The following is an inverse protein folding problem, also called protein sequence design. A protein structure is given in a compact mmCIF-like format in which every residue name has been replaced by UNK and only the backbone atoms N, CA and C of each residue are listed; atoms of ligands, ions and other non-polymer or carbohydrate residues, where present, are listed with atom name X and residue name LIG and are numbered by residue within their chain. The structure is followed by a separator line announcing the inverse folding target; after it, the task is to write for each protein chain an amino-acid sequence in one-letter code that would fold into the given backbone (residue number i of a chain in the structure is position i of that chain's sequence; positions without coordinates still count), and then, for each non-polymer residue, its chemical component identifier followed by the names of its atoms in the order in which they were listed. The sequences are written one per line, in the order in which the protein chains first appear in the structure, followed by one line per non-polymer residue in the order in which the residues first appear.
data_IF_201623720116
#
_entry.id   IF_201623720116
#
_cell.length_a   1.000
_cell.length_b   1.000
_cell.length_c   1.000
_cell.angle_alpha   90.00
_cell.angle_beta   90.00
_cell.angle_gamma   90.00
#
_symmetry.space_group_name_H-M   'P 1'
#
loop_
_entity.id
_entity.type
_entity.pdbx_description
1 polymer ?
#
# COMPACT_ATOMS: atom_id res chain seq x y z
N UNK A 1 -17.84 -5.01 -3.58
CA UNK A 1 -19.28 -4.00 -4.60
C UNK A 1 -20.12 -5.78 -3.52
N UNK A 2 -21.05 -4.71 -2.40
CA UNK A 2 -22.19 -5.95 -1.78
C UNK A 2 -23.28 -6.10 -3.33
N UNK A 3 -23.61 -7.53 -2.93
CA UNK A 3 -24.54 -7.77 -4.13
C UNK A 3 -26.04 -7.65 -3.07
N UNK A 4 -26.74 -7.09 -4.13
CA UNK A 4 -27.79 -7.19 -3.93
C UNK A 4 -28.76 -8.33 -4.11
N UNK A 5 -29.15 -8.42 -2.98
CA UNK A 5 -30.68 -9.76 -2.75
C UNK A 5 -31.55 -9.35 -4.11
N UNK A 6 -32.09 -10.24 -4.88
CA UNK A 6 -32.82 -10.10 -6.28
C UNK A 6 -33.73 -11.40 -6.53
N UNK A 7 -34.35 -12.06 -5.54
CA UNK A 7 -34.87 -13.09 -4.72
C UNK A 7 -36.24 -13.24 -4.05
N UNK A 8 -37.36 -12.86 -4.30
CA UNK A 8 -38.19 -13.05 -4.00
C UNK A 8 -39.26 -14.38 -3.28
N UNK A 9 -38.10 -15.34 -3.83
CA UNK A 9 -38.50 -16.72 -3.61
C UNK A 9 -38.01 -17.82 -3.40
N UNK A 10 -37.61 -19.38 -3.52
CA UNK A 10 -36.63 -20.25 -3.06
C UNK A 10 -35.41 -20.02 -3.90
N UNK A 11 -35.38 -19.31 -4.56
CA UNK A 11 -33.95 -19.10 -5.54
C UNK A 11 -33.14 -17.93 -5.07
N UNK A 12 -31.62 -18.39 -4.58
CA UNK A 12 -30.80 -17.50 -3.94
C UNK A 12 -30.31 -16.69 -5.45
N UNK A 13 -30.35 -15.74 -5.85
CA UNK A 13 -30.12 -14.67 -6.89
C UNK A 13 -29.87 -13.50 -6.31
N UNK A 14 -28.51 -13.25 -6.69
CA UNK A 14 -27.93 -11.77 -6.39
C UNK A 14 -28.03 -11.09 -7.43
N UNK A 15 -28.13 -9.71 -7.95
CA UNK A 15 -28.05 -9.02 -8.55
C UNK A 15 -26.50 -7.88 -8.44
N UNK A 16 -26.45 -7.18 -9.55
CA UNK A 16 -24.98 -6.82 -9.44
C UNK A 16 -25.28 -5.52 -9.26
N UNK A 17 -25.06 -4.94 -8.03
CA UNK A 17 -24.50 -3.53 -7.76
C UNK A 17 -24.25 -2.69 -8.98
N UNK A 18 -24.89 -1.64 -9.50
CA UNK A 18 -24.37 -0.93 -10.21
C UNK A 18 -24.05 0.89 -9.65
N UNK A 19 -24.18 1.09 -8.72
CA UNK A 19 -23.65 2.17 -7.55
C UNK A 19 -22.49 1.82 -7.07
N UNK A 20 -22.19 3.19 -6.09
CA UNK A 20 -20.62 3.76 -6.11
C UNK A 20 -19.75 3.91 -6.63
N UNK A 21 -18.26 4.08 -6.69
CA UNK A 21 -17.10 4.77 -6.96
C UNK A 21 -16.63 3.52 -8.26
N UNK A 22 -17.15 3.76 -9.79
CA UNK A 22 -16.62 3.02 -10.51
C UNK A 22 -15.24 3.37 -10.89
N UNK A 23 -14.52 4.05 -10.50
CA UNK A 23 -13.24 4.21 -10.92
C UNK A 23 -12.52 3.03 -9.56
N UNK A 24 -13.06 3.18 -8.39
CA UNK A 24 -12.04 2.17 -7.50
C UNK A 24 -13.05 0.89 -7.66
N UNK A 25 -13.61 1.31 -8.47
CA UNK A 25 -14.28 -0.72 -8.66
C UNK A 25 -13.70 -1.17 -9.60
N UNK A 26 -12.81 -0.14 -10.98
CA UNK A 26 -12.40 -0.78 -12.07
C UNK A 26 -11.42 -1.07 -11.54
N UNK A 27 -10.52 -0.34 -10.38
CA UNK A 27 -8.86 -0.39 -10.47
C UNK A 27 -8.81 -1.82 -9.22
N UNK A 28 -9.56 -2.52 -8.31
CA UNK A 28 -9.66 -3.75 -7.96
C UNK A 28 -10.30 -4.81 -9.22
N UNK A 29 -10.86 -4.39 -10.34
CA UNK A 29 -10.83 -5.53 -11.22
C UNK A 29 -9.71 -5.41 -12.20
N UNK A 30 -9.34 -4.69 -12.56
CA UNK A 30 -7.62 -4.23 -12.96
C UNK A 30 -6.69 -5.20 -12.20
N UNK A 31 -6.53 -5.12 -11.39
CA UNK A 31 -5.37 -5.71 -10.40
C UNK A 31 -5.75 -7.30 -10.41
N UNK A 32 -7.30 -7.93 -10.18
CA UNK A 32 -7.69 -9.01 -10.48
C UNK A 32 -7.13 -9.49 -11.65
N UNK A 33 -7.38 -8.81 -12.72
CA UNK A 33 -6.86 -9.67 -14.15
C UNK A 33 -5.36 -9.41 -14.23
N UNK A 34 -4.52 -8.17 -13.57
CA UNK A 34 -3.39 -8.53 -13.66
C UNK A 34 -2.82 -9.60 -12.93
N UNK A 35 -3.48 -10.15 -11.75
CA UNK A 35 -2.75 -10.93 -10.46
C UNK A 35 -3.14 -12.46 -11.21
N UNK A 36 -4.37 -12.67 -11.99
CA UNK A 36 -4.47 -13.76 -12.53
C UNK A 36 -3.59 -14.27 -13.33
N UNK A 37 -3.15 -12.97 -14.44
CA UNK A 37 -1.95 -13.09 -15.33
C UNK A 37 -0.73 -13.40 -14.98
N UNK A 38 -0.25 -12.87 -13.62
CA UNK A 38 1.15 -13.05 -13.35
C UNK A 38 1.44 -13.29 -11.77
N UNK A 39 0.52 -13.69 -10.99
CA UNK A 39 0.63 -14.39 -9.73
C UNK A 39 0.19 -15.27 -9.41
N UNK A 40 1.06 -16.44 -9.31
CA UNK A 40 0.44 -17.72 -9.32
C UNK A 40 -0.41 -18.06 -7.90
N UNK A 41 -0.14 -17.58 -6.84
CA UNK A 41 -1.39 -17.89 -5.89
C UNK A 41 -2.34 -17.25 -6.47
N UNK A 42 -2.77 -16.21 -6.88
CA UNK A 42 -3.86 -16.10 -7.48
C UNK A 42 -4.67 -16.89 -8.23
N UNK A 43 -3.63 -17.79 -9.47
CA UNK A 43 -3.98 -18.80 -10.26
C UNK A 43 -4.48 -20.06 -9.38
N UNK A 44 -3.84 -20.60 -8.62
CA UNK A 44 -3.89 -21.32 -7.77
C UNK A 44 -5.68 -21.32 -6.94
N UNK A 45 -5.48 -20.37 -6.37
CA UNK A 45 -7.26 -19.93 -5.87
C UNK A 45 -8.22 -19.65 -6.82
N UNK A 46 -7.67 -19.26 -7.86
CA UNK A 46 -9.05 -19.35 -9.10
C UNK A 46 -9.47 -20.54 -9.63
N UNK A 47 -7.77 -21.70 -9.97
CA UNK A 47 -8.19 -22.89 -10.20
C UNK A 47 -9.17 -23.59 -9.12
N UNK A 48 -8.59 -23.07 -8.11
CA UNK A 48 -9.68 -23.69 -7.08
C UNK A 48 -10.88 -23.29 -7.19
N UNK A 49 -11.33 -22.18 -6.92
CA UNK A 49 -12.95 -21.99 -7.09
C UNK A 49 -13.55 -22.85 -8.44
N UNK A 50 -13.06 -22.50 -9.61
CA UNK A 50 -13.44 -23.28 -10.74
C UNK A 50 -13.74 -24.90 -10.26
N UNK A 51 -12.70 -25.35 -9.57
CA UNK A 51 -12.74 -26.83 -10.14
C UNK A 51 -14.23 -27.22 -8.27
N UNK A 52 -14.43 -26.14 -7.81
CA UNK A 52 -15.63 -26.00 -6.96
C UNK A 52 -17.00 -25.61 -7.43
N UNK A 53 -17.06 -25.70 -8.88
CA UNK A 53 -18.49 -25.07 -9.91
C UNK A 53 -18.45 -23.60 -9.83
N UNK A 54 -17.46 -22.92 -9.36
CA UNK A 54 -17.80 -20.99 -9.65
C UNK A 54 -17.36 -21.21 -11.32
N UNK A 55 -18.05 -20.49 -12.09
CA UNK A 55 -17.95 -19.28 -13.29
C UNK A 55 -16.52 -18.69 -12.98
N UNK A 56 -16.04 -18.49 -14.18
CA UNK A 56 -14.77 -17.30 -13.70
C UNK A 56 -15.44 -16.06 -13.20
N UNK A 57 -16.67 -15.67 -13.69
CA UNK A 57 -16.86 -14.35 -13.18
C UNK A 57 -17.44 -14.07 -11.82
N UNK A 58 -17.54 -15.18 -10.90
CA UNK A 58 -18.25 -15.46 -9.89
C UNK A 58 -16.50 -15.71 -9.00
N UNK A 59 -15.36 -16.35 -9.73
CA UNK A 59 -13.94 -16.41 -8.80
C UNK A 59 -13.51 -15.18 -8.90
N UNK A 60 -13.73 -14.13 -10.28
CA UNK A 60 -12.95 -13.35 -10.13
C UNK A 60 -13.65 -11.93 -8.89
N UNK A 61 -15.23 -12.41 -9.20
CA UNK A 61 -16.21 -11.26 -7.95
C UNK A 61 -15.37 -11.52 -6.70
N UNK A 62 -15.06 -13.14 -6.19
CA UNK A 62 -14.40 -13.16 -4.93
C UNK A 62 -13.30 -12.64 -4.32
N UNK A 63 -12.24 -12.97 -5.74
CA UNK A 63 -11.06 -12.27 -5.57
C UNK A 63 -10.98 -10.99 -5.01
N UNK A 64 -11.72 -10.18 -5.88
CA UNK A 64 -11.91 -8.38 -5.80
C UNK A 64 -12.25 -8.32 -4.22
N UNK A 65 -12.95 -8.96 -3.60
CA UNK A 65 -13.26 -8.72 -2.24
C UNK A 65 -11.94 -9.35 -1.22
N UNK A 66 -11.12 -10.30 -1.83
CA UNK A 66 -10.01 -10.31 -1.00
C UNK A 66 -9.07 -8.99 -1.37
N UNK A 67 -8.77 -8.91 -2.53
CA UNK A 67 -8.10 -7.26 -3.09
C UNK A 67 -8.18 -6.48 -2.49
N UNK A 68 -10.17 -6.08 -2.04
CA UNK A 68 -10.53 -4.83 -1.45
C UNK A 68 -9.93 -4.75 0.27
N UNK A 69 -9.80 -6.11 0.52
CA UNK A 69 -9.64 -6.25 2.38
C UNK A 69 -7.95 -5.99 2.03
N UNK A 70 -7.33 -6.36 1.37
CA UNK A 70 -5.47 -6.18 1.37
C UNK A 70 -4.86 -4.77 1.18
N UNK A 71 -6.10 -4.20 0.17
CA UNK A 71 -5.58 -2.64 -0.43
C UNK A 71 -6.79 -2.00 1.01
N UNK A 72 -7.34 -2.68 1.88
CA UNK A 72 -7.97 -1.84 3.27
C UNK A 72 -6.71 -1.63 4.03
N UNK A 73 -6.55 -2.50 4.37
CA UNK A 73 -5.22 -2.92 5.81
C UNK A 73 -4.19 -1.92 5.04
N UNK A 74 -3.70 -2.21 3.96
CA UNK A 74 -2.29 -1.43 3.30
C UNK A 74 -2.77 0.08 3.62
N UNK A 75 -3.87 0.77 3.50
CA UNK A 75 -4.36 2.11 3.44
C UNK A 75 -4.87 2.58 4.76
N UNK A 76 -5.08 1.45 6.05
CA UNK A 76 -5.21 2.03 7.12
C UNK A 76 -3.74 1.76 8.15
N UNK A 77 -2.46 1.05 7.53
CA UNK A 77 -1.75 0.67 8.27
C UNK A 77 -0.38 0.56 7.12
N UNK A 78 -0.02 1.66 6.05
CA UNK A 78 0.75 1.47 5.28
C UNK A 78 2.65 1.17 5.87
N UNK A 79 2.34 0.91 7.37
CA UNK A 79 4.44 1.08 7.85
C UNK A 79 3.52 -0.09 8.87
N UNK A 80 2.95 -1.50 8.44
CA UNK A 80 2.84 -2.32 9.28
C UNK A 80 3.78 -3.33 10.11
N UNK A 81 5.24 -3.37 9.81
CA UNK A 81 6.53 -3.35 10.40
C UNK A 81 6.85 -2.56 11.19
N UNK A 82 6.50 -1.27 11.02
CA UNK A 82 6.78 -0.17 11.90
C UNK A 82 8.67 0.18 11.69
N UNK A 83 8.88 -0.54 10.40
CA UNK A 83 9.69 -0.63 10.13
C UNK A 83 10.63 0.77 9.45
N UNK A 84 10.10 1.57 9.20
CA UNK A 84 10.41 3.31 8.31
C UNK A 84 9.50 4.15 9.61
N UNK A 85 10.64 4.63 10.55
CA UNK A 85 10.15 6.30 11.26
C UNK A 85 8.88 7.31 10.48
N UNK A 86 8.06 7.93 10.98
CA UNK A 86 7.14 8.61 10.15
C UNK A 86 7.97 9.30 9.97
N UNK A 87 8.19 10.42 8.75
CA UNK A 87 8.74 12.19 8.51
C UNK A 87 8.87 12.74 9.61
N UNK A 88 7.82 13.18 10.59
CA UNK A 88 8.29 13.88 12.01
C UNK A 88 9.01 13.11 12.68
N UNK A 89 9.34 12.12 13.03
CA UNK A 89 10.31 11.33 13.28
C UNK A 89 11.74 12.12 13.26
N UNK A 90 11.24 11.66 11.21
CA UNK A 90 12.89 11.45 10.73
C UNK A 90 13.61 12.75 11.08
N UNK A 91 12.33 13.94 10.98
CA UNK A 91 13.29 15.23 11.34
C UNK A 91 13.19 15.59 12.14
N UNK A 92 13.45 14.92 13.11
CA UNK A 92 13.53 15.50 14.20
C UNK A 92 15.47 14.68 14.82
N UNK A 93 15.70 13.13 14.35
CA UNK A 93 16.77 12.56 13.78
C UNK A 93 17.53 13.57 13.13
N UNK A 94 17.31 14.09 11.85
CA UNK A 94 18.24 14.98 11.12
C UNK A 94 18.63 15.70 12.10
N UNK A 95 17.55 16.85 12.52
CA UNK A 95 18.02 18.30 13.17
C UNK A 95 18.82 18.17 14.45
N UNK A 96 18.84 16.59 14.90
CA UNK A 96 19.84 16.42 16.38
C UNK A 96 21.05 16.34 15.55
N UNK A 97 21.69 15.51 14.22
CA UNK A 97 22.68 15.69 13.70
C UNK A 97 23.04 16.96 13.14
N UNK A 98 22.08 17.55 13.19
CA UNK A 98 22.50 19.20 12.30
C UNK A 98 22.60 19.04 11.22
N UNK A 99 22.11 18.18 10.15
CA UNK A 99 21.90 17.91 9.06
C UNK A 99 21.31 18.77 8.40
N UNK A 100 21.12 19.32 7.55
CA UNK A 100 20.32 20.25 6.58
C UNK A 100 19.57 19.42 5.91
N UNK A 101 18.05 19.99 5.61
CA UNK A 101 17.35 19.25 4.58
C UNK A 101 18.38 19.18 3.26
N UNK A 102 18.58 20.41 2.61
CA UNK A 102 19.32 20.16 1.49
C UNK A 102 20.37 19.42 1.38
N UNK A 103 21.45 19.25 2.39
CA UNK A 103 22.06 17.67 2.24
C UNK A 103 21.54 16.58 2.21
N UNK A 104 20.67 15.98 3.25
CA UNK A 104 20.03 15.03 3.00
C UNK A 104 18.61 14.31 1.73
N UNK A 105 18.62 16.03 0.77
CA UNK A 105 17.69 15.86 0.20
C UNK A 105 18.56 15.48 -1.49
N UNK A 106 20.09 16.05 -1.55
CA UNK A 106 20.76 15.75 -2.37
C UNK A 106 21.09 14.04 -2.29
N UNK A 107 21.73 13.62 -1.28
CA UNK A 107 21.64 12.08 -1.27
C UNK A 107 20.58 11.27 -1.40
N UNK A 108 18.94 11.42 -1.34
CA UNK A 108 18.34 11.03 -1.62
C UNK A 108 18.07 11.18 -2.95
N UNK A 109 18.51 12.04 -3.99
CA UNK A 109 17.56 12.36 -5.36
C UNK A 109 16.95 13.04 -5.04
N UNK A 110 16.52 14.37 -4.13
CA UNK A 110 15.18 14.47 -4.47
C UNK A 110 15.28 16.67 -3.99
N UNK A 111 14.39 16.89 -4.25
CA UNK A 111 14.39 18.59 -3.92
C UNK A 111 14.52 18.33 -2.17
N UNK A 112 15.09 19.86 -1.38
CA UNK A 112 14.73 20.18 -0.47
C UNK A 112 12.95 20.27 0.06
N UNK A 113 12.45 20.72 -0.90
CA UNK A 113 10.96 20.68 -1.05
C UNK A 113 9.83 19.51 -0.44
N UNK A 114 10.92 18.67 -1.46
CA UNK A 114 9.86 16.76 -1.24
C UNK A 114 10.33 16.44 0.03
N UNK A 115 11.59 16.47 0.69
CA UNK A 115 12.12 16.21 1.53
C UNK A 115 11.15 16.91 2.67
N UNK A 116 11.26 18.16 2.89
CA UNK A 116 10.50 19.42 3.83
C UNK A 116 8.88 18.98 3.71
N UNK A 117 7.88 18.17 2.64
CA UNK A 117 6.81 17.72 2.48
C UNK A 117 6.89 16.34 2.97
N UNK A 118 7.85 15.56 3.01
CA UNK A 118 7.83 13.83 3.85
C UNK A 118 8.06 14.25 5.22
N UNK A 119 8.90 15.45 6.03
CA UNK A 119 8.82 15.57 7.50
C UNK A 119 8.00 15.96 8.19
N UNK A 120 6.85 16.89 7.28
CA UNK A 120 5.46 17.03 7.62
C UNK A 120 4.63 16.39 7.38
N UNK A 121 4.65 15.10 7.28
CA UNK A 121 3.73 14.23 7.00
C UNK A 121 2.53 14.58 5.92
N UNK A 122 2.72 15.40 5.47
CA UNK A 122 2.07 16.03 4.24
C UNK A 122 1.93 14.65 2.58
N UNK A 123 3.11 14.58 2.32
CA UNK A 123 2.94 12.76 1.91
C UNK A 123 3.47 12.09 3.18
N UNK A 124 2.85 11.02 2.41
CA UNK A 124 3.38 9.37 2.71
C UNK A 124 3.65 8.57 1.85
N UNK A 125 5.09 8.26 2.22
CA UNK A 125 5.40 7.17 1.35
C UNK A 125 6.44 6.15 1.90
N UNK A 126 6.01 4.94 2.61
CA UNK A 126 7.21 4.28 3.49
C UNK A 126 8.30 3.93 2.72
N UNK A 127 8.36 3.65 1.60
CA UNK A 127 9.42 3.39 0.72
C UNK A 127 10.76 4.42 0.94
N UNK A 128 10.25 5.88 0.87
CA UNK A 128 10.96 7.12 1.17
C UNK A 128 11.27 7.11 2.39
N UNK A 129 10.13 7.03 3.54
CA UNK A 129 10.81 7.04 5.21
C UNK A 129 12.03 5.93 4.96
N UNK A 130 11.73 4.94 4.56
CA UNK A 130 12.83 3.54 4.61
C UNK A 130 14.03 4.15 4.31
N UNK A 131 13.86 4.31 3.23
CA UNK A 131 15.92 5.00 2.86
C UNK A 131 16.23 6.73 3.46
N UNK A 132 15.47 6.94 3.44
CA UNK A 132 15.81 8.28 4.29
C UNK A 132 16.02 7.94 5.95
N UNK A 133 15.53 7.03 6.96
CA UNK A 133 16.29 6.58 7.99
C UNK A 133 17.25 5.74 7.81
N UNK A 134 17.56 4.99 6.33
CA UNK A 134 18.71 3.83 6.55
C UNK A 134 19.70 5.46 6.62
N UNK A 135 19.95 5.82 5.27
CA UNK A 135 20.67 7.49 5.07
C UNK A 135 21.07 8.16 6.44
N UNK A 136 20.17 8.43 7.37
CA UNK A 136 19.86 8.70 8.51
C UNK A 136 21.32 7.99 9.69
N UNK A 137 20.76 6.72 9.60
CA UNK A 137 21.48 5.99 10.22
C UNK A 137 23.54 5.79 9.83
N UNK A 138 23.26 5.54 9.04
CA UNK A 138 24.21 5.53 7.91
C UNK A 138 25.25 6.79 8.26
N UNK A 139 24.60 8.08 8.11
CA UNK A 139 24.99 9.07 8.96
C UNK A 139 25.93 9.19 10.12
N UNK A 140 25.00 8.81 10.73
CA UNK A 140 24.82 8.64 12.32
C UNK A 140 26.05 8.04 12.60
N UNK A 141 26.46 7.02 11.83
CA UNK A 141 27.79 5.86 12.00
C UNK A 141 29.04 6.70 11.85
N UNK A 142 28.69 7.89 10.44
CA UNK A 142 30.14 7.81 10.02
C UNK A 142 30.19 9.43 10.77
N UNK A 143 29.21 9.94 11.91
CA UNK A 143 30.11 11.35 12.90
C UNK A 143 31.31 10.29 13.53
N UNK A 144 32.29 11.10 13.64
CA UNK A 144 33.49 10.90 14.69
C UNK A 144 32.75 10.72 16.08
N UNK A 145 32.81 9.54 17.13
CA UNK A 145 32.74 9.46 18.41
C UNK A 145 33.29 10.54 19.34
N UNK A 146 33.16 11.93 19.44
CA UNK A 146 33.67 12.67 19.97
C UNK A 146 33.81 12.06 21.18
N UNK A 147 35.09 11.31 21.88
CA UNK A 147 35.31 11.10 23.16
C UNK A 147 35.06 12.21 24.40
N UNK A 148 34.35 11.84 25.46
CA UNK A 148 33.76 11.73 26.52
C UNK A 148 34.93 12.73 27.10
#
# INVERSE_FOLDING_TARGET
ASPIPASSGKTDRHRLNRGGNRQANWALYEIAIKRMAYDERTRRYVARRTSEGKSRREAVRCLKRYIAREVYHVLMDPNPDGAAPEGPELAKMRKAMRVTQKKAAAELGLSAATLGHLERGKRRSTKLERRYYELLCELERALPQTAS
#
